data_IF_724467064736
#
_entry.id   IF_724467064736
#
_cell.length_a   1.000
_cell.length_b   1.000
_cell.length_c   1.000
_cell.angle_alpha   90.00
_cell.angle_beta   90.00
_cell.angle_gamma   90.00
#
_symmetry.space_group_name_H-M   'P 1'
#
loop_
_entity.id
_entity.type
_entity.pdbx_description
1 polymer ?
#
# COMPACT_ATOMS: atom_id res chain seq x y z
N UNK A 1 23.83 -23.36 34.07
CA UNK A 1 22.19 -22.71 34.70
C UNK A 1 22.14 -21.87 33.09
N UNK A 2 20.81 -22.38 32.19
CA UNK A 2 20.42 -21.70 31.27
C UNK A 2 19.26 -20.99 31.72
N UNK A 3 19.33 -19.58 31.14
CA UNK A 3 18.17 -19.05 30.70
C UNK A 3 17.50 -19.25 29.46
N UNK A 4 16.78 -20.17 29.08
CA UNK A 4 15.86 -19.87 27.97
C UNK A 4 14.51 -19.01 27.64
N UNK A 5 14.97 -17.69 27.29
CA UNK A 5 13.87 -17.01 27.05
C UNK A 5 12.97 -17.32 26.09
N UNK A 6 11.99 -17.46 26.53
CA UNK A 6 10.05 -17.62 26.16
C UNK A 6 10.03 -17.17 24.98
N UNK A 7 10.25 -17.13 23.96
CA UNK A 7 10.01 -17.07 22.55
C UNK A 7 8.09 -17.47 21.67
N UNK A 8 7.94 -18.22 22.09
CA UNK A 8 6.74 -18.86 21.76
C UNK A 8 5.23 -17.71 22.62
N UNK A 9 4.65 -17.30 21.88
CA UNK A 9 3.43 -16.92 22.03
C UNK A 9 2.85 -15.24 20.80
N UNK A 10 3.94 -14.98 20.00
CA UNK A 10 3.21 -14.16 19.05
C UNK A 10 2.69 -14.46 17.46
N UNK A 11 3.37 -15.35 17.27
CA UNK A 11 3.56 -15.86 15.95
C UNK A 11 2.17 -17.03 15.47
N UNK A 12 1.35 -17.39 16.80
CA UNK A 12 0.04 -18.20 15.96
C UNK A 12 -0.65 -17.61 16.04
N UNK A 13 -0.88 -16.14 16.17
CA UNK A 13 -1.99 -15.33 15.72
C UNK A 13 -2.12 -14.60 14.99
N UNK A 14 -0.86 -14.53 14.05
CA UNK A 14 -0.52 -13.28 13.10
C UNK A 14 -1.16 -14.28 11.73
N UNK A 15 -1.23 -15.35 12.03
CA UNK A 15 -1.10 -16.50 10.87
C UNK A 15 -2.53 -17.07 10.59
N UNK A 16 -3.18 -17.01 11.61
CA UNK A 16 -5.03 -17.72 11.68
C UNK A 16 -5.45 -16.10 10.77
N UNK A 17 -4.98 -14.73 11.47
CA UNK A 17 -5.79 -13.87 10.63
C UNK A 17 -5.49 -13.96 8.81
N UNK A 18 -4.67 -14.01 8.60
CA UNK A 18 -4.06 -13.95 7.21
C UNK A 18 -4.32 -14.59 6.32
N UNK A 19 -5.22 -15.71 6.64
CA UNK A 19 -5.69 -16.69 5.90
C UNK A 19 -7.46 -16.18 5.67
N UNK A 20 -8.06 -15.53 6.86
CA UNK A 20 -9.64 -15.15 7.15
C UNK A 20 -9.94 -13.88 6.04
N UNK A 21 -9.18 -13.17 6.01
CA UNK A 21 -9.32 -12.05 5.36
C UNK A 21 -9.20 -11.74 3.74
N UNK A 22 -8.43 -12.98 2.93
CA UNK A 22 -8.12 -12.94 1.95
C UNK A 22 -9.49 -13.84 1.18
N UNK A 23 -10.08 -14.95 1.85
CA UNK A 23 -11.07 -15.88 1.54
C UNK A 23 -12.02 -15.54 1.79
N UNK A 24 -12.82 -14.24 2.46
CA UNK A 24 -13.85 -13.21 2.48
C UNK A 24 -14.51 -12.62 1.36
N UNK A 25 -13.26 -12.28 0.63
CA UNK A 25 -13.71 -11.53 -0.98
C UNK A 25 -14.53 -12.55 -1.81
N UNK A 26 -13.93 -14.20 -1.68
CA UNK A 26 -14.33 -15.01 -3.21
C UNK A 26 -15.70 -15.82 -2.30
N UNK A 27 -16.15 -15.57 -1.22
CA UNK A 27 -17.20 -16.62 -0.86
C UNK A 27 -19.07 -15.96 -1.53
N UNK A 28 -19.30 -16.83 -1.84
CA UNK A 28 -20.56 -16.86 -2.09
C UNK A 28 -21.36 -17.03 -1.06
N UNK A 29 -22.62 -15.81 -0.65
CA UNK A 29 -23.24 -14.80 0.29
C UNK A 29 -23.98 -15.93 1.04
N UNK A 30 -24.14 -17.02 0.45
CA UNK A 30 -24.97 -18.06 1.23
C UNK A 30 -24.33 -19.56 2.19
N UNK A 31 -23.19 -19.32 2.46
CA UNK A 31 -22.34 -20.19 3.61
C UNK A 31 -22.26 -19.81 4.24
N UNK A 32 -22.31 -19.10 5.21
CA UNK A 32 -21.93 -18.40 6.52
C UNK A 32 -23.05 -18.96 7.56
N UNK A 33 -22.18 -20.06 8.83
CA UNK A 33 -23.32 -20.08 9.74
C UNK A 33 -23.51 -18.56 10.59
N UNK A 34 -24.42 -18.61 11.44
CA UNK A 34 -24.60 -17.87 12.40
C UNK A 34 -23.49 -17.59 13.20
N UNK A 35 -22.81 -18.70 14.05
CA UNK A 35 -22.14 -18.52 14.58
C UNK A 35 -20.29 -17.83 13.95
N UNK A 36 -20.44 -17.89 13.01
CA UNK A 36 -19.09 -17.34 11.93
C UNK A 36 -19.76 -15.52 11.88
N UNK A 37 -21.47 -15.67 11.50
CA UNK A 37 -21.39 -14.16 11.32
C UNK A 37 -21.08 -13.28 12.92
N UNK A 38 -21.69 -13.77 13.61
CA UNK A 38 -21.52 -13.13 15.21
C UNK A 38 -19.99 -13.20 15.27
N UNK A 39 -19.20 -14.06 15.12
CA UNK A 39 -17.85 -13.70 15.42
C UNK A 39 -17.39 -12.61 14.63
N UNK A 40 -17.90 -12.59 13.49
CA UNK A 40 -17.81 -10.97 12.96
C UNK A 40 -18.20 -10.17 13.40
N UNK A 41 -19.20 -9.80 13.97
CA UNK A 41 -19.73 -8.82 14.11
C UNK A 41 -19.29 -8.53 15.29
N UNK A 42 -18.79 -9.71 15.75
CA UNK A 42 -18.40 -9.15 17.69
C UNK A 42 -16.63 -8.94 17.50
N UNK A 43 -16.24 -8.90 16.44
CA UNK A 43 -14.76 -8.07 15.93
C UNK A 43 -14.97 -6.99 15.43
N UNK A 44 -15.97 -6.64 14.85
CA UNK A 44 -16.52 -5.42 13.98
C UNK A 44 -16.99 -4.55 14.96
N UNK A 45 -17.63 -4.73 16.34
CA UNK A 45 -18.28 -3.83 17.33
C UNK A 45 -17.15 -3.40 17.63
N UNK A 46 -17.62 -1.99 17.64
CA UNK A 46 -16.91 0.03 18.25
C UNK A 46 -17.82 0.45 19.00
N UNK A 47 -17.03 0.34 20.08
CA UNK A 47 -17.80 0.76 21.44
C UNK A 47 -17.60 2.20 21.78
N UNK A 48 -18.33 3.15 22.15
CA UNK A 48 -17.37 4.29 23.30
C UNK A 48 -16.59 4.40 24.03
N UNK A 49 -16.77 3.40 24.90
CA UNK A 49 -15.72 3.26 26.10
C UNK A 49 -14.22 2.33 24.97
N UNK A 50 -14.11 2.41 24.21
CA UNK A 50 -12.95 1.71 23.62
C UNK A 50 -11.97 2.73 23.41
N UNK A 51 -10.83 2.11 23.58
CA UNK A 51 -9.47 3.10 23.88
C UNK A 51 -9.14 2.70 22.29
N UNK A 52 -9.14 3.63 21.73
CA UNK A 52 -8.64 3.93 19.80
C UNK A 52 -7.47 4.49 19.90
N UNK A 53 -6.35 3.93 19.61
CA UNK A 53 -5.18 4.86 19.17
C UNK A 53 -5.00 5.38 17.78
N UNK A 54 -4.81 6.76 17.87
CA UNK A 54 -4.78 7.60 16.72
C UNK A 54 -3.51 6.85 15.73
N UNK A 55 -3.94 6.43 14.17
CA UNK A 55 -3.04 6.01 13.85
C UNK A 55 -1.54 7.16 13.03
N UNK A 56 -0.37 6.87 13.47
CA UNK A 56 0.81 7.55 13.02
C UNK A 56 0.00 8.20 11.30
N UNK A 57 0.54 9.54 11.47
CA UNK A 57 0.28 10.34 10.28
C UNK A 57 2.05 10.01 10.08
N UNK A 58 2.40 9.95 8.36
CA UNK A 58 3.68 9.39 7.90
C UNK A 58 4.11 10.15 6.87
N UNK A 59 2.93 10.61 6.45
CA UNK A 59 3.53 11.49 4.85
C UNK A 59 3.03 12.57 4.90
N UNK A 60 2.76 14.13 4.55
CA UNK A 60 2.98 15.15 4.51
C UNK A 60 3.29 15.88 2.97
N UNK A 61 2.52 17.38 2.88
CA UNK A 61 2.80 17.95 1.60
C UNK A 61 2.70 19.64 2.69
N UNK A 62 3.21 19.79 2.63
CA UNK A 62 3.49 21.34 3.63
C UNK A 62 2.98 20.70 5.05
N UNK A 63 1.57 21.67 5.44
CA UNK A 63 1.05 21.13 6.61
C UNK A 63 0.04 19.49 6.46
N UNK A 64 -0.37 19.34 5.06
CA UNK A 64 -1.41 18.73 4.56
C UNK A 64 -0.93 16.86 5.30
N UNK A 65 -1.53 16.45 5.67
CA UNK A 65 -1.05 14.69 6.11
C UNK A 65 -1.91 14.20 4.95
N UNK A 66 -1.10 13.52 4.15
CA UNK A 66 -1.45 12.79 2.53
C UNK A 66 -1.58 11.19 3.11
N UNK A 67 -0.57 10.63 4.24
CA UNK A 67 -0.84 9.46 4.76
C UNK A 67 -0.91 8.98 6.09
N UNK A 68 -1.64 8.14 6.56
CA UNK A 68 -1.71 7.27 7.94
C UNK A 68 -1.63 6.25 7.62
N UNK A 69 -0.75 5.42 8.91
CA UNK A 69 -1.37 3.87 8.73
C UNK A 69 -2.64 3.49 9.35
N UNK A 70 -2.89 1.96 8.07
CA UNK A 70 -4.30 1.64 8.32
C UNK A 70 -4.99 2.27 7.32
N UNK A 71 -4.69 2.95 6.04
CA UNK A 71 -5.36 3.87 4.71
C UNK A 71 -4.04 3.38 3.82
N UNK A 72 -5.33 3.78 2.71
CA UNK A 72 -4.17 3.77 1.29
C UNK A 72 -4.35 5.23 0.72
N UNK A 73 -3.84 5.89 0.08
CA UNK A 73 -3.99 7.18 -0.86
C UNK A 73 -3.81 7.18 -2.16
N UNK A 74 -4.06 7.52 -2.83
CA UNK A 74 -3.86 7.53 -5.02
C UNK A 74 -3.71 9.11 -5.15
N UNK A 75 -2.54 9.14 -6.00
CA UNK A 75 -2.48 9.89 -7.03
C UNK A 75 -2.82 9.98 -8.11
N UNK A 76 -3.88 10.70 -8.83
CA UNK A 76 -4.32 10.97 -10.24
C UNK A 76 -3.68 12.39 -10.71
N UNK A 77 -4.05 12.05 -12.19
CA UNK A 77 -3.44 13.12 -13.04
C UNK A 77 -3.30 12.67 -14.62
N UNK A 78 -3.59 13.52 -15.65
CA UNK A 78 -3.29 13.13 -16.75
C UNK A 78 -2.07 12.55 -17.28
N UNK A 79 -2.07 11.91 -18.79
CA UNK A 79 -1.21 11.37 -18.46
C UNK A 79 -0.05 12.02 -18.85
N UNK A 80 1.44 11.99 -18.57
CA UNK A 80 2.37 12.65 -18.28
C UNK A 80 2.63 14.23 -17.24
N UNK A 81 1.56 13.96 -15.97
CA UNK A 81 1.63 14.99 -15.40
C UNK A 81 2.20 15.04 -14.20
N UNK A 82 3.84 14.02 -14.54
CA UNK A 82 5.12 14.45 -13.45
C UNK A 82 4.23 13.24 -12.34
N UNK A 83 3.25 12.76 -12.29
CA UNK A 83 3.41 11.68 -11.03
C UNK A 83 4.39 10.89 -11.28
N UNK A 84 5.01 10.35 -11.46
CA UNK A 84 6.13 9.28 -11.07
C UNK A 84 7.38 10.59 -10.37
N UNK A 85 7.42 11.42 -10.80
CA UNK A 85 8.57 12.67 -10.44
C UNK A 85 7.96 12.97 -9.07
N UNK A 86 6.89 13.06 -8.58
CA UNK A 86 6.01 13.94 -7.16
C UNK A 86 6.67 12.26 -6.62
N UNK A 87 5.93 10.94 -7.03
CA UNK A 87 6.41 9.65 -6.30
C UNK A 87 7.59 9.78 -5.94
N UNK A 88 8.56 10.16 -6.63
CA UNK A 88 10.33 9.75 -6.51
C UNK A 88 10.15 10.68 -5.50
N UNK A 89 10.07 12.20 -5.02
CA UNK A 89 10.07 12.92 -4.31
C UNK A 89 9.77 12.25 -2.96
N UNK A 90 8.24 11.52 -3.02
CA UNK A 90 7.54 11.31 -1.42
C UNK A 90 8.17 10.04 -0.92
N UNK A 91 8.79 9.38 -1.57
CA UNK A 91 9.68 7.98 -1.62
C UNK A 91 11.02 8.41 -1.23
N UNK A 92 11.83 9.76 -1.75
CA UNK A 92 13.17 9.87 -1.29
C UNK A 92 12.43 10.74 0.50
N UNK A 93 11.66 11.16 0.55
CA UNK A 93 11.59 11.60 1.96
C UNK A 93 11.26 10.84 2.70
N UNK A 94 10.25 9.57 2.29
CA UNK A 94 10.43 8.41 3.30
C UNK A 94 11.24 7.39 4.07
N UNK A 95 12.70 7.59 2.72
CA UNK A 95 13.65 6.89 2.54
C UNK A 95 14.60 7.81 3.69
N UNK A 96 15.14 8.53 3.47
CA UNK A 96 15.31 9.76 4.77
C UNK A 96 14.51 10.00 5.68
N UNK A 97 13.42 9.75 6.08
CA UNK A 97 12.31 10.13 6.54
C UNK A 97 12.71 11.46 7.60
N UNK A 98 12.82 12.35 6.29
CA UNK A 98 13.07 14.31 6.40
C UNK A 98 12.23 14.75 5.23
N UNK A 99 12.29 15.75 5.39
CA UNK A 99 11.94 17.01 4.32
C UNK A 99 12.75 17.08 2.96
N UNK A 100 11.84 16.28 1.69
CA UNK A 100 13.07 16.55 0.41
C UNK A 100 11.35 17.21 -0.85
N UNK A 101 11.88 18.19 -1.12
CA UNK A 101 11.07 19.11 -1.70
C UNK A 101 9.83 19.39 -0.70
N UNK A 102 8.50 19.56 -1.39
CA UNK A 102 7.45 19.66 -0.38
C UNK A 102 7.18 18.68 0.40
N UNK A 103 7.28 17.34 0.22
CA UNK A 103 7.28 16.14 1.01
C UNK A 103 7.69 15.86 2.09
N UNK A 104 7.27 15.71 3.21
CA UNK A 104 7.66 15.26 4.54
C UNK A 104 6.87 13.95 5.18
N UNK A 105 8.32 13.34 5.80
CA UNK A 105 7.77 12.06 5.88
C UNK A 105 8.12 12.44 7.17
N UNK A 106 7.66 10.72 8.11
CA UNK A 106 7.54 10.68 9.83
C UNK A 106 7.33 9.44 10.10
N UNK A 107 8.14 8.22 9.45
CA UNK A 107 7.82 6.93 9.35
C UNK A 107 8.41 6.36 11.26
N UNK A 108 7.29 5.71 11.83
CA UNK A 108 7.65 5.54 13.22
C UNK A 108 8.55 4.24 12.86
N UNK A 109 9.93 4.53 14.32
CA UNK A 109 10.69 2.94 14.10
C UNK A 109 10.50 1.76 14.25
N UNK A 110 10.47 1.03 13.65
CA UNK A 110 10.41 -0.19 13.46
C UNK A 110 9.83 -0.33 12.28
N UNK A 111 8.99 0.82 11.43
CA UNK A 111 8.78 1.00 10.23
C UNK A 111 8.90 1.88 9.01
N UNK A 112 10.33 1.66 9.07
CA UNK A 112 11.15 2.35 8.17
C UNK A 112 11.40 1.96 6.49
N UNK A 113 11.08 0.08 6.39
CA UNK A 113 11.17 0.13 5.35
C UNK A 113 10.02 0.53 4.02
N UNK A 114 10.75 0.82 3.00
CA UNK A 114 9.46 1.11 2.01
C UNK A 114 9.49 0.04 0.40
N UNK A 115 8.31 -0.58 0.43
CA UNK A 115 8.49 -1.44 -1.06
C UNK A 115 7.72 -0.63 -2.37
N UNK A 116 8.44 -0.62 -3.14
CA UNK A 116 8.14 0.10 -4.38
C UNK A 116 7.47 -1.09 -5.50
N UNK A 117 6.62 -1.40 -6.01
CA UNK A 117 6.38 -1.82 -7.14
C UNK A 117 5.71 -1.18 -8.63
N UNK A 118 6.31 -0.98 -9.37
CA UNK A 118 5.92 -0.56 -11.05
C UNK A 118 5.39 -1.38 -11.32
N UNK A 119 4.45 -1.40 -12.06
CA UNK A 119 3.86 -1.83 -13.05
C UNK A 119 3.41 -1.54 -14.42
N UNK A 120 3.59 -0.42 -14.58
CA UNK A 120 3.82 0.03 -16.28
C UNK A 120 5.40 -0.53 -17.04
N UNK A 121 6.03 0.14 -16.07
CA UNK A 121 7.78 0.38 -16.76
C UNK A 121 8.41 -0.31 -17.07
N UNK A 122 9.31 -0.10 -18.17
CA UNK A 122 10.32 -1.68 -18.42
C UNK A 122 11.52 -1.35 -17.30
N UNK A 123 12.51 -2.02 -17.43
CA UNK A 123 13.36 -2.30 -16.68
C UNK A 123 14.14 -1.32 -16.67
N UNK A 124 14.47 -0.58 -17.78
CA UNK A 124 15.16 0.81 -17.91
C UNK A 124 14.21 1.87 -17.18
N UNK A 125 13.56 1.88 -17.51
CA UNK A 125 12.80 3.33 -16.76
C UNK A 125 12.79 3.14 -15.37
N UNK A 126 12.30 1.85 -14.98
CA UNK A 126 12.35 1.74 -13.28
C UNK A 126 13.94 1.65 -12.79
N UNK A 127 14.75 1.53 -13.39
CA UNK A 127 16.10 1.79 -12.96
C UNK A 127 16.57 3.17 -12.76
N UNK A 128 15.62 4.52 -13.94
CA UNK A 128 15.81 5.69 -13.86
C UNK A 128 14.68 6.29 -12.84
N UNK A 129 13.82 5.69 -12.25
CA UNK A 129 12.96 6.21 -11.22
C UNK A 129 13.71 6.34 -10.26
N UNK A 130 14.18 4.71 -10.05
CA UNK A 130 14.97 3.88 -9.00
C UNK A 130 16.42 5.12 -9.05
N UNK A 131 17.29 5.76 -9.68
CA UNK A 131 18.07 6.52 -9.91
C UNK A 131 17.59 7.93 -9.41
N UNK A 132 16.75 8.51 -9.83
CA UNK A 132 15.70 10.05 -9.47
C UNK A 132 15.55 9.45 -7.91
N UNK A 133 15.15 8.70 -7.25
CA UNK A 133 14.71 8.42 -6.39
C UNK A 133 16.34 8.97 -5.08
N UNK A 134 17.26 8.26 -5.31
CA UNK A 134 18.21 7.86 -4.98
C UNK A 134 19.02 9.49 -5.38
N UNK A 135 19.13 10.16 -5.80
CA UNK A 135 19.69 11.38 -6.32
C UNK A 135 18.69 12.80 -5.26
N UNK A 136 17.48 12.60 -5.31
CA UNK A 136 16.74 13.05 -4.41
C UNK A 136 16.89 13.19 -3.08
N UNK A 137 17.10 11.72 -2.51
CA UNK A 137 17.57 11.71 -0.77
C UNK A 137 19.34 11.49 -0.63
N UNK A 138 20.30 12.00 -1.42
CA UNK A 138 21.39 12.54 -1.52
C UNK A 138 22.19 11.13 -1.27
N UNK A 139 21.27 9.70 -1.58
CA UNK A 139 22.17 8.63 -1.31
C UNK A 139 23.21 8.38 -2.34
N UNK A 140 23.70 7.30 -2.16
CA UNK A 140 24.92 7.32 -3.22
C UNK A 140 24.38 5.90 -4.11
N UNK A 141 23.75 5.98 -5.26
CA UNK A 141 23.50 4.94 -6.06
C UNK A 141 24.45 3.79 -6.12
N UNK A 142 25.53 3.66 -5.55
CA UNK A 142 26.76 2.65 -5.88
C UNK A 142 26.49 1.75 -4.65
N UNK A 143 25.45 1.76 -3.77
CA UNK A 143 24.81 0.94 -2.93
C UNK A 143 23.59 0.67 -2.41
N UNK A 144 22.54 -0.43 -3.13
CA UNK A 144 21.70 -0.62 -2.61
C UNK A 144 21.24 -0.26 -1.06
N UNK A 145 20.52 0.42 -0.68
CA UNK A 145 19.82 0.91 0.59
C UNK A 145 18.71 -0.17 1.29
N UNK A 146 19.15 -0.35 2.71
CA UNK A 146 18.14 -2.07 2.78
C UNK A 146 16.44 -1.40 3.53
N UNK A 147 16.37 -0.47 3.18
CA UNK A 147 15.32 0.30 2.92
C UNK A 147 14.27 0.71 2.01
N UNK A 148 14.73 0.58 1.16
CA UNK A 148 14.02 0.36 -0.01
C UNK A 148 14.41 -0.48 -1.22
N UNK A 149 12.85 -1.05 -1.06
CA UNK A 149 12.88 -2.32 -2.23
C UNK A 149 12.03 -1.90 -3.86
N UNK A 150 12.85 -2.02 -4.65
CA UNK A 150 11.80 -1.66 -6.14
C UNK A 150 11.87 -3.11 -7.07
N UNK A 151 10.54 -3.25 -7.14
CA UNK A 151 10.23 -4.34 -8.39
C UNK A 151 9.70 -3.78 -9.67
N UNK A 152 10.09 -3.71 -10.84
CA UNK A 152 9.18 -3.78 -12.02
C UNK A 152 8.40 -4.58 -12.50
N UNK A 153 6.65 -4.82 -12.15
CA UNK A 153 6.27 -5.92 -12.49
C UNK A 153 5.35 -5.98 -13.90
N UNK A 154 5.60 -5.14 -14.72
CA UNK A 154 4.89 -5.00 -16.19
C UNK A 154 5.32 -6.26 -16.48
N UNK A 155 5.83 -7.10 -16.67
CA UNK A 155 5.58 -8.57 -17.27
C UNK A 155 4.96 -9.80 -16.75
N UNK A 156 4.37 -9.17 -15.64
CA UNK A 156 3.24 -10.12 -15.42
C UNK A 156 1.78 -9.70 -15.44
N UNK A 157 1.28 -10.98 -15.06
CA UNK A 157 -0.60 -11.01 -15.20
C UNK A 157 -1.18 -9.85 -13.89
N UNK A 158 -2.02 -9.35 -13.79
CA UNK A 158 -2.98 -9.05 -12.90
C UNK A 158 -2.77 -9.93 -11.86
N UNK A 159 -3.34 -11.18 -11.74
CA UNK A 159 -2.96 -11.88 -10.75
C UNK A 159 -1.79 -12.82 -9.81
N UNK A 160 -0.99 -12.93 -10.79
CA UNK A 160 0.61 -12.90 -10.46
C UNK A 160 1.35 -11.38 -9.47
N UNK A 161 0.59 -10.40 -10.26
CA UNK A 161 1.41 -8.96 -9.49
C UNK A 161 0.57 -8.69 -7.73
N UNK A 162 -1.09 -9.09 -7.85
CA UNK A 162 -1.13 -8.98 -6.44
C UNK A 162 -0.58 -10.10 -5.63
N UNK A 163 -0.07 -11.49 -6.03
CA UNK A 163 0.67 -12.52 -5.57
C UNK A 163 1.95 -11.80 -4.98
N UNK A 164 2.51 -11.70 -5.63
CA UNK A 164 3.46 -10.94 -5.86
C UNK A 164 3.78 -9.77 -4.34
N UNK A 165 2.76 -8.77 -4.28
CA UNK A 165 2.44 -7.86 -3.42
C UNK A 165 2.56 -8.18 -2.17
N UNK A 166 1.89 -9.14 -2.16
CA UNK A 166 0.92 -10.21 -0.98
C UNK A 166 2.01 -10.83 -0.51
N UNK A 167 3.04 -11.52 -1.54
CA UNK A 167 4.56 -12.38 -0.64
C UNK A 167 5.34 -11.57 -0.44
N UNK A 168 5.80 -10.43 -0.51
CA UNK A 168 6.27 -9.28 -0.24
C UNK A 168 5.82 -8.60 0.88
N UNK A 169 4.37 -9.11 1.33
CA UNK A 169 4.62 -8.27 2.50
C UNK A 169 4.29 -8.89 3.75
N UNK A 170 4.52 -10.49 3.61
CA UNK A 170 4.48 -11.44 4.19
C UNK A 170 5.83 -11.52 4.64
N UNK A 171 6.90 -11.17 3.00
CA UNK A 171 8.28 -11.15 3.65
C UNK A 171 8.80 -10.56 3.96
N UNK A 172 8.78 -9.67 3.95
CA UNK A 172 9.28 -8.18 4.65
C UNK A 172 9.16 -7.73 6.14
N UNK A 173 9.56 -8.08 6.92
CA UNK A 173 9.18 -6.56 8.39
C UNK A 173 9.53 -5.47 8.22
N UNK A 174 8.88 -4.64 9.05
CA UNK A 174 9.29 -3.08 9.47
C UNK A 174 8.57 -2.64 7.92
N UNK A 175 7.83 -3.05 7.15
CA UNK A 175 7.32 -2.10 6.26
C UNK A 175 6.16 -1.02 6.48
N UNK A 176 6.51 0.06 5.92
CA UNK A 176 5.69 1.10 6.81
C UNK A 176 5.14 2.55 5.49
N UNK A 177 5.28 1.57 4.53
CA UNK A 177 5.11 2.34 3.02
C UNK A 177 5.30 1.37 2.09
N UNK A 178 4.10 1.20 1.81
CA UNK A 178 3.86 0.76 -0.05
C UNK A 178 3.46 1.81 -1.51
N UNK A 179 4.57 1.64 -2.32
CA UNK A 179 3.81 2.28 -2.85
C UNK A 179 3.34 1.34 -4.49
N UNK A 180 2.28 1.55 -5.45
CA UNK A 180 2.39 0.66 -6.37
C UNK A 180 1.89 1.49 -7.76
N UNK A 181 2.62 1.84 -8.15
CA UNK A 181 2.74 2.81 -9.30
C UNK A 181 1.72 2.10 -10.72
N UNK A 182 0.87 2.23 -10.76
CA UNK A 182 0.23 1.30 -11.72
C UNK A 182 -1.07 0.65 -11.12
N UNK A 183 -1.89 1.47 -10.54
CA UNK A 183 -3.04 0.48 -10.00
C UNK A 183 -4.07 -0.57 -10.73
N UNK A 184 -4.19 0.50 -11.58
CA UNK A 184 -5.29 -0.29 -13.09
C UNK A 184 -4.48 -1.35 -13.56
N UNK A 185 -3.21 -1.57 -13.33
CA UNK A 185 -2.37 -3.14 -13.84
C UNK A 185 -2.52 -3.77 -12.98
N UNK A 186 -2.92 -3.90 -11.90
CA UNK A 186 -3.99 -5.30 -10.97
C UNK A 186 -5.05 -5.67 -11.70
N UNK A 187 -5.76 -5.14 -12.16
CA UNK A 187 -6.83 -5.68 -13.74
C UNK A 187 -7.08 -5.90 -14.46
N UNK A 188 -7.60 -6.74 -15.12
CA UNK A 188 -7.69 -7.60 -16.51
C UNK A 188 -8.67 -6.65 -17.01
N UNK A 189 -9.85 -6.02 -16.81
CA UNK A 189 -10.90 -5.35 -16.98
C UNK A 189 -11.02 -4.04 -16.24
N UNK A 190 -10.25 -2.53 -16.46
CA UNK A 190 -10.79 -1.64 -15.58
C UNK A 190 -12.30 -1.13 -15.79
N UNK A 191 -12.99 -1.45 -16.64
CA UNK A 191 -14.90 -1.54 -16.70
C UNK A 191 -15.51 -2.26 -15.95
N UNK A 192 -14.27 -3.71 -15.37
CA UNK A 192 -15.19 -4.72 -14.73
C UNK A 192 -15.10 -3.94 -12.92
N UNK A 193 -16.49 -3.45 -12.84
CA UNK A 193 -16.72 -2.73 -11.28
C UNK A 193 -16.72 -4.34 -9.93
N UNK A 194 -16.55 -5.30 -10.34
CA UNK A 194 -16.12 -6.56 -9.46
C UNK A 194 -14.66 -6.57 -9.21
N UNK A 195 -13.92 -6.69 -10.37
CA UNK A 195 -12.53 -6.98 -10.09
C UNK A 195 -11.89 -5.43 -9.40
N UNK A 196 -13.08 -4.49 -9.99
CA UNK A 196 -12.13 -2.90 -9.11
C UNK A 196 -12.62 -2.61 -7.71
N UNK A 197 -13.58 -3.59 -6.89
CA UNK A 197 -14.07 -3.79 -5.98
C UNK A 197 -13.29 -4.74 -5.17
N UNK A 198 -12.63 -5.90 -5.19
CA UNK A 198 -11.86 -6.84 -4.92
C UNK A 198 -10.29 -6.39 -4.70
N UNK A 199 -9.73 -5.26 -5.89
CA UNK A 199 -8.70 -4.96 -5.54
C UNK A 199 -8.84 -4.08 -4.67
N UNK A 200 -9.86 -3.06 -4.13
CA UNK A 200 -9.87 -2.04 -3.10
C UNK A 200 -10.44 -3.12 -1.84
N UNK A 201 -10.92 -3.89 -1.77
CA UNK A 201 -10.80 -4.66 -0.45
C UNK A 201 -9.40 -5.29 -0.50
N UNK A 202 -8.56 -6.07 -1.21
CA UNK A 202 -7.24 -6.16 -0.86
C UNK A 202 -6.03 -5.42 -0.37
N UNK A 203 -6.44 -3.95 -0.93
CA UNK A 203 -5.88 -2.80 -0.56
C UNK A 203 -5.77 -2.20 0.76
N UNK A 204 -7.77 -2.64 1.47
CA UNK A 204 -7.80 -2.09 2.69
C UNK A 204 -7.53 -2.94 3.60
N UNK A 205 -7.73 -4.27 2.95
CA UNK A 205 -7.44 -5.49 4.45
C UNK A 205 -5.43 -5.49 4.59
N UNK A 206 -4.24 -5.10 3.33
CA UNK A 206 -3.36 -5.17 3.25
C UNK A 206 -3.14 -3.67 4.75
N UNK A 207 -3.64 -2.85 3.93
CA UNK A 207 -3.18 -1.73 4.99
C UNK A 207 -3.48 -1.89 6.35
N UNK A 208 -4.40 -2.81 6.78
CA UNK A 208 -5.14 -2.89 8.45
C UNK A 208 -4.32 -4.03 8.49
N UNK A 209 -4.17 -5.33 8.44
CA UNK A 209 -3.27 -6.72 8.42
C UNK A 209 -2.16 -6.13 9.02
N UNK A 210 -1.28 -5.65 8.23
CA UNK A 210 0.54 -4.89 7.97
C UNK A 210 0.29 -3.75 8.92
N UNK A 211 -0.35 -3.10 9.30
CA UNK A 211 -0.18 -1.77 9.99
C UNK A 211 0.53 -0.42 9.24
N UNK A 212 -0.19 -0.33 7.70
CA UNK A 212 0.89 0.19 6.81
C UNK A 212 0.50 0.80 6.51
N UNK A 213 0.66 2.20 5.19
CA UNK A 213 -0.02 2.50 4.00
C UNK A 213 0.56 2.27 2.80
N UNK A 214 -0.75 2.20 1.81
CA UNK A 214 -0.62 2.33 0.47
C UNK A 214 -0.40 3.61 -0.49
N UNK A 215 0.08 3.86 -1.23
CA UNK A 215 0.35 4.64 -2.10
C UNK A 215 0.51 4.28 -3.60
N UNK A 216 -0.88 4.79 -4.29
CA UNK A 216 -1.00 4.09 -5.96
C UNK A 216 -1.09 5.31 -6.56
N UNK A 217 -0.95 4.97 -7.76
CA UNK A 217 -1.25 5.93 -8.83
C UNK A 217 -2.39 5.47 -9.71
N UNK A 218 -3.03 6.50 -10.30
CA UNK A 218 -4.88 6.14 -11.28
C UNK A 218 -4.45 7.13 -12.53
N UNK A 219 -4.40 7.36 -13.29
CA UNK A 219 -4.27 7.97 -14.44
C UNK A 219 -5.86 8.61 -14.59
N UNK A 220 -6.20 9.71 -14.47
CA UNK A 220 -7.28 10.33 -15.44
C UNK A 220 -7.38 9.46 -17.09
N UNK A 221 -8.91 9.96 -16.98
CA UNK A 221 -9.18 10.12 -18.62
C UNK A 221 -8.90 11.10 -19.42
N UNK A 222 -8.61 11.01 -20.76
CA UNK A 222 -8.09 12.37 -21.52
C UNK A 222 -9.15 13.35 -21.80
N UNK A 223 -10.58 12.99 -21.86
CA UNK A 223 -11.39 14.21 -22.27
C UNK A 223 -12.33 14.41 -20.86
N UNK A 224 -12.33 13.96 -19.38
CA UNK A 224 -13.43 14.19 -18.79
C UNK A 224 -11.84 14.09 -17.53
N UNK A 225 -11.61 15.28 -16.78
CA UNK A 225 -10.99 14.82 -15.14
C UNK A 225 -10.75 14.19 -14.42
N UNK A 226 -12.19 13.12 -14.62
CA UNK A 226 -12.13 11.81 -14.15
C UNK A 226 -11.37 10.84 -14.19
N UNK A 227 -11.29 9.66 -12.84
CA UNK A 227 -10.29 8.40 -13.16
C UNK A 227 -11.11 7.60 -13.72
N UNK A 228 -9.86 6.83 -14.70
CA UNK A 228 -10.33 5.65 -15.04
C UNK A 228 -11.33 4.43 -14.55
N UNK A 229 -12.24 4.05 -14.84
CA UNK A 229 -13.32 3.09 -14.89
C UNK A 229 -13.43 3.39 -13.16
N UNK A 230 -14.60 2.23 -13.11
CA UNK A 230 -15.36 1.77 -11.96
C UNK A 230 -14.20 2.21 -10.55
N UNK A 231 -12.44 1.87 -10.13
CA UNK A 231 -12.07 2.24 -9.34
C UNK A 231 -12.34 3.73 -8.70
N UNK A 232 -12.72 4.56 -9.55
CA UNK A 232 -13.05 6.00 -9.34
C UNK A 232 -14.00 6.07 -8.05
N UNK A 233 -15.25 5.34 -8.02
CA UNK A 233 -16.07 5.29 -6.98
C UNK A 233 -15.18 4.87 -5.86
N UNK A 234 -14.50 3.64 -5.96
CA UNK A 234 -13.98 3.43 -4.44
C UNK A 234 -12.94 4.14 -4.18
N UNK A 235 -11.88 4.99 -4.77
CA UNK A 235 -11.36 5.61 -4.22
C UNK A 235 -10.96 7.54 -4.04
N UNK A 236 -12.44 7.74 -4.75
CA UNK A 236 -12.65 9.31 -4.61
C UNK A 236 -12.69 9.79 -2.88
N UNK A 237 -13.20 9.19 -2.19
CA UNK A 237 -12.67 9.68 -0.77
C UNK A 237 -11.60 9.81 0.03
N UNK A 238 -10.65 9.17 -1.03
CA UNK A 238 -9.01 9.83 -0.08
C UNK A 238 -8.21 10.29 -1.57
N UNK A 239 -8.69 11.22 -2.52
CA UNK A 239 -8.31 11.72 -2.94
C UNK A 239 -7.61 12.72 -2.61
N UNK A 240 -6.47 13.43 -2.89
CA UNK A 240 -5.13 14.36 -2.33
C UNK A 240 -5.36 15.43 -3.74
N UNK A 241 -6.11 16.16 -4.28
CA UNK A 241 -5.98 16.86 -4.91
C UNK A 241 -4.84 18.29 -5.29
#
# INVERSE_FOLDING_TARGET
MEKRTNKMGIDNQKTSFEHQSLEVSMLDKDNFSDEELDSYLSKGEIKATDKVTIPPKILFVGDCTIATFGNFSASTGKAKSKKTFNISAMVAAAVTNTTVLNYRACLPEGKRKILYFDTEQSKYHCHTVLERIYKLSGLSFKKDDPRLMFWGLREYTPKLRIALIDYALRKYDEVGLVIIDGLRDLMYDINNGKEATDVMTVLMAWTSVYDLHIHTVLHLNKNDNNPRGHIQYSVNSYVID
#
